data_IF_477771504529
#
_entry.id   IF_477771504529
#
_cell.length_a   1.000
_cell.length_b   1.000
_cell.length_c   1.000
_cell.angle_alpha   90.00
_cell.angle_beta   90.00
_cell.angle_gamma   90.00
#
_symmetry.space_group_name_H-M   'P 1'
#
loop_
_entity.id
_entity.type
_entity.pdbx_description
1 polymer ?
#
# COMPACT_ATOMS: atom_id res chain seq x y z
N UNK A 1 56.79 -60.39 -3.38
CA UNK A 1 55.88 -60.01 -3.96
C UNK A 1 55.40 -59.43 -2.36
N UNK A 2 56.13 -58.29 -1.60
CA UNK A 2 56.25 -56.66 -1.48
C UNK A 2 55.77 -56.20 -0.96
N UNK A 3 54.93 -55.03 0.07
CA UNK A 3 56.13 -55.17 0.92
C UNK A 3 55.21 -55.04 2.41
N UNK A 4 55.33 -55.11 3.34
CA UNK A 4 54.73 -54.58 4.78
C UNK A 4 55.48 -53.57 4.97
N UNK A 5 55.16 -52.46 5.87
CA UNK A 5 55.46 -51.68 6.60
C UNK A 5 54.39 -50.60 7.58
N UNK A 6 54.53 -50.22 8.55
CA UNK A 6 53.50 -49.16 9.35
C UNK A 6 54.72 -48.68 9.98
N UNK A 7 54.52 -47.08 10.35
CA UNK A 7 54.79 -46.31 11.70
C UNK A 7 55.96 -45.31 10.82
N UNK A 8 56.34 -44.35 12.01
CA UNK A 8 55.80 -42.76 12.07
C UNK A 8 56.29 -41.74 12.04
N UNK A 9 55.85 -40.81 11.79
CA UNK A 9 56.52 -39.23 11.92
C UNK A 9 55.45 -38.67 13.16
N UNK A 10 56.53 -38.27 13.81
CA UNK A 10 55.98 -37.26 15.50
C UNK A 10 56.42 -36.06 15.26
N UNK A 11 55.57 -35.28 16.45
CA UNK A 11 55.61 -34.03 16.69
C UNK A 11 55.65 -32.79 15.89
N UNK A 12 55.26 -31.42 16.70
CA UNK A 12 55.08 -30.71 17.46
C UNK A 12 54.25 -29.88 17.87
N UNK A 13 53.55 -29.95 18.97
CA UNK A 13 52.44 -28.29 19.32
C UNK A 13 53.18 -27.72 19.88
N UNK A 14 52.62 -26.57 19.63
CA UNK A 14 53.81 -24.80 19.90
C UNK A 14 52.47 -24.29 19.53
N UNK A 15 52.07 -23.30 21.03
CA UNK A 15 51.14 -22.19 21.39
C UNK A 15 51.67 -21.00 20.33
N UNK A 16 50.64 -20.11 19.82
CA UNK A 16 50.88 -18.46 19.79
C UNK A 16 49.42 -18.15 20.05
N UNK A 17 48.95 -17.84 21.03
CA UNK A 17 47.75 -17.01 20.96
C UNK A 17 48.42 -15.29 20.85
N UNK A 18 48.18 -14.91 19.47
CA UNK A 18 48.00 -13.52 19.27
C UNK A 18 46.62 -12.38 19.83
N UNK A 19 46.37 -12.13 20.61
CA UNK A 19 45.17 -11.08 20.76
C UNK A 19 45.96 -9.69 20.47
N UNK A 20 45.48 -9.12 19.54
CA UNK A 20 45.75 -7.67 19.17
C UNK A 20 44.22 -7.38 18.93
N UNK A 21 44.75 -6.44 20.17
CA UNK A 21 43.29 -5.05 20.29
C UNK A 21 43.88 -3.92 19.48
N UNK A 22 42.76 -3.63 18.32
CA UNK A 22 43.05 -2.53 17.83
C UNK A 22 41.61 -1.77 18.01
N UNK A 23 42.45 -0.83 19.16
CA UNK A 23 41.53 0.07 19.80
C UNK A 23 40.50 0.94 18.26
N UNK A 24 39.11 1.05 18.55
CA UNK A 24 38.48 1.75 18.31
C UNK A 24 38.93 3.14 17.90
N UNK A 25 39.64 3.20 16.82
CA UNK A 25 39.82 4.97 16.61
C UNK A 25 38.54 5.61 15.50
N UNK A 26 37.75 6.28 16.58
CA UNK A 26 36.46 7.23 15.31
C UNK A 26 37.29 7.73 14.60
N UNK A 27 36.99 7.22 13.57
CA UNK A 27 37.65 8.52 12.43
C UNK A 27 36.67 9.72 12.62
N UNK A 28 37.63 10.41 12.33
CA UNK A 28 36.67 11.99 12.76
C UNK A 28 36.69 12.57 10.99
N UNK A 29 34.90 12.35 10.54
CA UNK A 29 34.52 13.04 9.68
C UNK A 29 34.60 14.49 9.41
N UNK A 30 35.64 14.46 7.97
CA UNK A 30 36.13 15.40 7.82
C UNK A 30 34.97 16.66 7.44
N UNK A 31 35.17 18.19 7.60
CA UNK A 31 34.27 19.11 7.99
C UNK A 31 34.10 19.40 6.02
N UNK A 32 32.59 19.27 5.65
CA UNK A 32 32.59 19.58 4.29
C UNK A 32 32.01 17.79 3.65
N UNK A 33 32.05 16.60 4.10
CA UNK A 33 31.13 15.49 3.59
C UNK A 33 29.77 15.83 3.35
N UNK A 34 29.18 15.36 2.84
CA UNK A 34 27.24 15.07 2.62
C UNK A 34 27.28 14.45 3.69
N UNK A 35 25.99 15.05 4.40
CA UNK A 35 25.47 14.14 5.43
C UNK A 35 24.37 13.29 4.65
N UNK A 36 25.12 11.49 4.69
CA UNK A 36 24.88 10.64 4.53
C UNK A 36 23.70 9.77 5.25
N UNK A 37 22.30 10.28 4.24
CA UNK A 37 21.38 9.66 5.37
C UNK A 37 20.97 8.26 4.44
N UNK A 38 20.88 7.11 5.37
CA UNK A 38 20.36 6.29 4.30
C UNK A 38 18.63 6.03 4.73
N UNK A 39 17.96 5.94 3.83
CA UNK A 39 16.44 5.48 3.37
C UNK A 39 15.84 4.13 3.12
N UNK A 40 15.44 3.62 3.67
CA UNK A 40 14.62 1.99 3.37
C UNK A 40 13.06 2.48 3.03
N UNK A 41 13.05 2.00 2.40
CA UNK A 41 11.91 1.86 1.68
C UNK A 41 10.86 0.18 1.81
N UNK A 42 9.62 0.27 2.52
CA UNK A 42 8.87 -1.26 2.38
C UNK A 42 7.82 -0.44 2.66
N UNK A 43 6.71 -1.39 2.33
CA UNK A 43 5.06 -0.86 2.07
C UNK A 43 4.98 -0.33 2.59
N UNK A 44 4.34 1.35 2.25
CA UNK A 44 3.57 2.27 3.29
C UNK A 44 4.87 3.03 4.59
N UNK A 45 5.87 2.98 4.53
CA UNK A 45 6.84 3.04 5.35
C UNK A 45 8.22 4.04 4.97
N UNK A 46 8.52 5.25 5.11
CA UNK A 46 9.58 5.65 4.91
C UNK A 46 10.55 5.48 6.13
N UNK A 47 11.47 4.80 6.26
CA UNK A 47 12.40 4.54 7.25
C UNK A 47 13.89 5.25 7.13
N UNK A 48 13.88 6.88 8.02
CA UNK A 48 15.21 7.33 7.73
C UNK A 48 16.34 7.31 8.84
N UNK A 49 17.69 7.11 8.36
CA UNK A 49 18.57 6.90 9.44
C UNK A 49 18.86 7.64 10.27
N UNK A 50 17.96 8.97 9.92
CA UNK A 50 18.18 10.45 10.91
C UNK A 50 17.18 11.42 10.56
N UNK A 51 16.22 11.74 11.15
CA UNK A 51 15.00 12.65 11.08
C UNK A 51 15.47 14.03 11.71
N UNK A 52 16.90 14.43 12.14
CA UNK A 52 17.02 15.81 12.17
C UNK A 52 18.82 15.81 11.82
N UNK A 53 18.96 16.35 11.19
CA UNK A 53 20.35 16.71 10.03
C UNK A 53 20.57 18.64 9.73
N UNK A 54 22.04 18.30 9.84
CA UNK A 54 22.47 19.79 9.61
C UNK A 54 22.38 20.56 8.03
N UNK A 55 21.82 21.35 8.01
CA UNK A 55 21.65 22.43 6.68
C UNK A 55 22.76 22.30 6.18
N UNK A 56 22.78 22.00 4.61
CA UNK A 56 23.75 21.88 3.79
C UNK A 56 23.24 20.77 2.48
N UNK A 57 24.55 20.63 1.79
CA UNK A 57 24.71 19.35 1.04
C UNK A 57 23.91 17.70 1.72
N UNK A 58 23.78 17.29 1.07
CA UNK A 58 23.09 15.59 1.45
C UNK A 58 22.67 14.76 0.60
N UNK A 59 23.11 13.46 0.83
CA UNK A 59 23.08 12.48 0.20
C UNK A 59 22.01 11.76 0.63
N UNK A 60 21.14 11.14 -0.19
CA UNK A 60 20.45 9.95 0.40
C UNK A 60 20.97 8.64 -0.60
N UNK A 61 21.20 7.82 0.10
CA UNK A 61 21.03 6.33 -0.24
C UNK A 61 19.97 5.75 0.22
N UNK A 62 19.03 5.10 -0.92
CA UNK A 62 17.60 4.92 -0.44
C UNK A 62 17.95 3.50 -1.58
N UNK A 63 17.14 2.26 -0.40
CA UNK A 63 16.96 0.84 -0.77
C UNK A 63 15.22 0.96 -0.42
N UNK A 64 15.08 0.32 -1.67
CA UNK A 64 13.98 -0.72 -1.98
C UNK A 64 13.95 -1.93 -1.10
N UNK A 65 13.66 -2.53 0.20
CA UNK A 65 13.62 -3.45 1.05
C UNK A 65 11.97 -4.26 1.25
N UNK A 66 10.80 -3.63 0.19
CA UNK A 66 9.87 -4.18 0.12
C UNK A 66 9.92 -4.94 -0.96
N UNK A 67 8.78 -5.05 -1.40
CA UNK A 67 8.28 -6.54 -2.30
C UNK A 67 7.96 -5.28 -3.75
N UNK A 68 7.40 -4.24 -3.05
CA UNK A 68 6.62 -3.58 -4.59
C UNK A 68 7.52 -2.66 -4.74
N UNK A 69 7.60 -2.07 -6.10
CA UNK A 69 8.16 -0.54 -6.71
C UNK A 69 8.06 -0.06 -5.66
N UNK A 70 8.94 1.09 -5.49
CA UNK A 70 8.88 2.09 -4.30
C UNK A 70 9.52 3.77 -5.28
N UNK A 71 9.37 4.77 -4.74
CA UNK A 71 10.49 5.83 -5.34
C UNK A 71 10.69 6.58 -3.59
N UNK A 72 11.49 7.59 -3.84
CA UNK A 72 12.02 8.55 -2.81
C UNK A 72 11.89 9.74 -3.27
N UNK A 73 11.06 10.61 -2.86
CA UNK A 73 10.48 12.35 -2.68
C UNK A 73 11.04 13.05 -1.42
N UNK A 74 11.83 14.29 -1.50
CA UNK A 74 11.91 15.05 -1.00
C UNK A 74 11.17 16.49 -1.40
N UNK A 75 10.14 16.78 -0.56
CA UNK A 75 9.34 17.77 -0.92
C UNK A 75 9.48 18.88 0.39
N UNK A 76 9.46 20.50 0.09
CA UNK A 76 9.50 21.41 1.13
C UNK A 76 10.63 22.51 0.68
N UNK A 77 10.34 23.48 1.47
CA UNK A 77 10.93 24.81 1.20
C UNK A 77 11.54 25.08 -0.05
N UNK A 78 11.04 24.89 -1.11
CA UNK A 78 10.93 24.97 -2.60
C UNK A 78 11.96 23.82 -3.23
N UNK A 79 11.96 22.83 -2.68
CA UNK A 79 12.40 21.64 -3.05
C UNK A 79 11.24 20.53 -3.60
N UNK A 80 11.20 19.81 -4.55
CA UNK A 80 10.26 18.96 -4.59
C UNK A 80 11.67 18.07 -5.65
N UNK A 81 11.99 17.13 -5.02
CA UNK A 81 12.83 16.00 -6.07
C UNK A 81 12.59 14.61 -5.69
N UNK A 82 12.45 13.81 -6.75
CA UNK A 82 12.51 12.55 -6.65
C UNK A 82 13.76 11.80 -7.36
N UNK A 83 13.51 10.35 -6.65
CA UNK A 83 14.32 9.01 -7.88
C UNK A 83 13.80 9.13 -8.07
N UNK A 84 14.39 7.91 -9.72
CA UNK A 84 13.35 6.88 -10.20
C UNK A 84 12.72 6.00 -9.72
N UNK A 85 11.58 5.62 -10.50
CA UNK A 85 11.44 4.31 -9.65
C UNK A 85 12.57 3.13 -9.32
N UNK A 86 12.28 2.59 -8.29
CA UNK A 86 13.03 1.82 -7.21
C UNK A 86 12.38 0.65 -7.37
N UNK A 87 12.81 -0.42 -7.92
CA UNK A 87 12.30 -1.84 -8.07
C UNK A 87 12.14 -2.99 -6.55
N UNK A 88 11.92 -3.82 -6.21
CA UNK A 88 12.20 -4.56 -5.07
C UNK A 88 13.47 -5.02 -5.02
N UNK A 89 14.05 -4.96 -3.76
CA UNK A 89 15.78 -5.30 -3.84
C UNK A 89 16.94 -4.22 -4.63
N UNK A 90 16.42 -3.18 -5.23
CA UNK A 90 17.03 -2.38 -5.77
C UNK A 90 17.66 -1.09 -4.74
N UNK A 91 18.19 0.09 -5.14
CA UNK A 91 18.58 1.30 -4.68
C UNK A 91 18.84 2.17 -5.88
N UNK A 92 18.83 3.43 -5.54
CA UNK A 92 18.93 4.63 -5.70
C UNK A 92 20.15 5.61 -4.92
N UNK A 93 20.68 6.83 -5.26
CA UNK A 93 20.88 7.79 -4.34
C UNK A 93 20.40 9.11 -4.84
N UNK A 94 20.13 10.23 -4.28
CA UNK A 94 19.69 11.35 -4.71
C UNK A 94 20.58 12.13 -3.48
N UNK A 95 20.87 13.44 -3.96
CA UNK A 95 21.47 14.46 -3.81
C UNK A 95 21.03 15.79 -3.77
N UNK A 96 20.37 16.32 -2.53
CA UNK A 96 19.90 17.93 -2.15
C UNK A 96 20.81 19.06 -1.73
N UNK A 97 20.68 20.21 -1.73
CA UNK A 97 21.52 21.04 -0.76
C UNK A 97 19.94 21.33 -0.13
N UNK A 98 19.91 21.38 1.17
CA UNK A 98 19.04 21.58 2.05
C UNK A 98 19.04 22.88 3.08
N UNK A 99 18.16 23.56 2.85
CA UNK A 99 17.92 24.84 3.98
C UNK A 99 17.58 24.31 5.30
N UNK A 100 17.45 25.20 6.42
CA UNK A 100 16.81 24.56 7.69
C UNK A 100 15.61 25.24 7.47
N UNK A 101 14.67 23.93 7.98
CA UNK A 101 13.37 24.00 7.75
C UNK A 101 12.98 22.63 8.00
N UNK A 102 11.71 22.17 7.88
CA UNK A 102 11.01 20.69 7.58
C UNK A 102 10.71 20.65 6.27
N UNK A 103 10.93 19.51 6.09
CA UNK A 103 10.38 19.07 4.88
C UNK A 103 9.60 17.38 4.86
N UNK A 104 8.88 17.78 4.07
CA UNK A 104 7.91 15.72 3.76
C UNK A 104 8.70 15.25 2.80
N UNK A 105 9.02 13.91 3.29
CA UNK A 105 9.97 13.13 2.75
C UNK A 105 8.70 11.50 2.59
N UNK A 106 8.66 11.46 1.15
CA UNK A 106 7.52 9.86 0.95
C UNK A 106 7.34 9.55 -0.39
N UNK A 107 6.95 8.79 -0.44
CA UNK A 107 7.05 7.81 -1.56
C UNK A 107 6.07 8.46 -3.15
N UNK A 108 5.90 8.70 -4.29
CA UNK A 108 5.29 9.47 -4.98
C UNK A 108 4.85 8.84 -5.92
N UNK A 109 5.05 7.41 -6.18
CA UNK A 109 4.09 5.97 -6.68
C UNK A 109 3.07 5.89 -6.96
N UNK A 110 2.15 6.15 -8.17
CA UNK A 110 0.72 5.82 -8.68
C UNK A 110 0.10 7.58 -8.06
N UNK A 111 0.48 8.72 -8.68
CA UNK A 111 0.33 10.22 -8.28
C UNK A 111 -0.16 10.08 -6.96
N UNK A 112 0.84 9.98 -5.82
CA UNK A 112 1.23 9.97 -4.69
C UNK A 112 0.15 9.20 -3.76
N UNK A 113 -0.12 7.86 -4.50
CA UNK A 113 -1.10 7.10 -3.83
C UNK A 113 -0.54 6.47 -2.64
N UNK A 114 0.90 5.53 -2.95
CA UNK A 114 2.04 5.45 -2.01
C UNK A 114 1.67 6.64 -0.81
N UNK A 115 2.25 7.50 -1.11
CA UNK A 115 2.02 9.00 0.26
C UNK A 115 0.38 8.87 1.08
N UNK A 116 -0.09 8.69 0.33
CA UNK A 116 -1.63 9.05 0.44
C UNK A 116 -2.13 7.66 1.56
N UNK A 117 -1.36 6.31 1.08
CA UNK A 117 -1.43 4.75 2.10
C UNK A 117 -0.43 5.13 3.15
N UNK A 118 -0.01 6.19 3.24
CA UNK A 118 0.93 6.41 4.66
C UNK A 118 2.09 6.53 4.36
N UNK A 119 2.85 6.17 3.17
CA UNK A 119 4.13 6.27 2.74
C UNK A 119 5.08 7.31 3.08
N UNK A 120 4.75 7.98 4.27
CA UNK A 120 5.50 9.25 4.24
C UNK A 120 6.01 9.33 5.56
N UNK A 121 6.99 10.43 6.08
CA UNK A 121 7.64 10.98 7.50
C UNK A 121 8.78 12.32 7.08
N UNK A 122 8.95 12.52 8.12
CA UNK A 122 9.33 14.29 8.13
C UNK A 122 10.87 13.85 7.96
N UNK A 123 11.36 15.31 7.96
CA UNK A 123 12.88 15.63 8.01
C UNK A 123 12.78 16.98 8.52
N UNK A 124 13.26 17.15 9.69
CA UNK A 124 14.00 18.30 10.23
C UNK A 124 15.30 18.95 9.61
N UNK A 125 15.65 19.88 8.98
CA UNK A 125 17.02 20.21 9.00
C UNK A 125 17.20 21.47 9.52
N UNK A 126 18.14 21.31 10.69
CA UNK A 126 18.46 22.35 11.40
C UNK A 126 19.69 23.32 10.65
N UNK A 127 20.17 24.42 11.44
CA UNK A 127 20.86 25.46 10.91
C UNK A 127 22.48 24.29 11.27
N UNK A 128 23.20 25.35 10.41
CA UNK A 128 24.82 24.70 10.49
C UNK A 128 25.37 25.02 11.51
N UNK A 129 26.05 24.19 12.77
CA UNK A 129 26.32 24.32 13.40
C UNK A 129 27.66 24.62 13.17
N UNK A 130 27.91 25.76 13.04
CA UNK A 130 30.07 26.60 12.97
C UNK A 130 30.55 25.63 13.30
N UNK A 131 31.27 25.51 13.55
CA UNK A 131 32.49 25.32 14.33
C UNK A 131 33.43 26.54 15.16
N UNK A 132 32.61 26.92 16.44
CA UNK A 132 32.66 28.15 16.53
C UNK A 132 34.23 28.38 17.55
N UNK A 133 35.29 28.95 16.90
CA UNK A 133 36.54 29.38 17.26
C UNK A 133 36.70 29.19 18.66
N UNK A 134 37.52 28.64 19.22
CA UNK A 134 38.00 28.33 20.60
C UNK A 134 37.61 30.04 21.50
N UNK A 135 37.03 30.24 21.87
CA UNK A 135 37.00 31.90 23.11
C UNK A 135 36.59 30.92 24.82
N UNK A 136 37.70 31.54 25.27
CA UNK A 136 37.47 31.20 26.92
C UNK A 136 36.78 32.24 27.10
N UNK A 137 35.54 32.25 28.65
CA UNK A 137 35.41 33.14 28.83
C UNK A 137 34.17 32.51 30.31
N UNK A 138 34.26 31.89 31.09
CA UNK A 138 34.09 31.73 32.19
C UNK A 138 32.28 32.00 32.37
N UNK A 139 31.95 30.90 33.64
CA UNK A 139 30.36 30.37 34.34
C UNK A 139 29.68 31.43 34.56
N UNK A 140 28.45 31.57 34.17
CA UNK A 140 27.25 31.61 35.86
C UNK A 140 25.91 30.65 35.81
N UNK A 141 25.79 30.22 37.02
CA UNK A 141 24.78 29.17 37.31
C UNK A 141 23.56 29.82 37.05
N UNK A 142 22.68 28.82 36.29
CA UNK A 142 21.11 29.15 36.56
C UNK A 142 20.52 27.59 36.42
N UNK A 143 20.14 27.05 38.02
CA UNK A 143 19.36 25.59 37.76
C UNK A 143 18.00 26.03 37.19
N UNK A 144 17.36 24.64 36.94
CA UNK A 144 15.70 24.92 37.37
C UNK A 144 14.82 25.05 35.92
N UNK A 145 14.20 24.61 35.23
CA UNK A 145 13.38 23.84 34.94
C UNK A 145 13.02 22.70 33.94
N UNK A 146 12.77 21.52 35.18
CA UNK A 146 12.62 20.28 34.24
C UNK A 146 10.87 20.08 34.21
N UNK A 147 10.14 20.33 33.58
CA UNK A 147 8.80 19.63 33.35
C UNK A 147 7.85 19.99 32.14
N UNK A 148 8.02 19.49 31.17
CA UNK A 148 6.25 19.12 30.30
C UNK A 148 7.10 18.65 29.04
N UNK A 149 7.40 17.46 29.20
CA UNK A 149 7.04 16.43 28.23
C UNK A 149 4.91 16.55 27.51
N UNK A 150 5.01 17.90 26.91
CA UNK A 150 3.73 17.28 26.48
C UNK A 150 3.74 16.80 25.20
N UNK A 151 3.15 15.50 25.72
CA UNK A 151 3.51 14.70 24.03
C UNK A 151 2.27 15.37 23.38
N UNK A 152 2.56 15.52 22.13
CA UNK A 152 1.66 15.90 20.67
C UNK A 152 0.43 15.54 21.02
N UNK A 153 -0.29 15.94 21.42
CA UNK A 153 -2.13 15.38 21.48
C UNK A 153 -1.84 14.76 19.80
N UNK A 154 -2.11 13.46 19.68
CA UNK A 154 -2.82 12.82 18.45
C UNK A 154 -3.62 13.53 18.00
N UNK A 155 -3.41 14.33 16.95
CA UNK A 155 -4.12 14.98 16.11
C UNK A 155 -5.66 14.39 15.65
N UNK A 156 -6.39 15.18 16.73
CA UNK A 156 -7.81 14.27 16.81
C UNK A 156 -8.61 13.52 15.43
N UNK A 157 -8.38 12.44 15.36
CA UNK A 157 -8.79 11.33 14.35
C UNK A 157 -10.05 12.12 13.88
N UNK A 158 -10.50 13.36 12.81
CA UNK A 158 -11.18 13.26 12.04
C UNK A 158 -12.00 11.98 11.39
N UNK A 159 -12.56 11.59 11.77
CA UNK A 159 -14.09 10.64 11.87
C UNK A 159 -13.96 10.64 10.20
N UNK A 160 -13.85 10.06 9.07
CA UNK A 160 -14.19 10.70 7.83
C UNK A 160 -14.87 9.28 7.54
N UNK A 161 -16.25 9.95 6.61
CA UNK A 161 -17.79 8.90 6.18
C UNK A 161 -17.59 9.54 5.48
N UNK A 162 -18.34 7.92 4.54
CA UNK A 162 -18.57 8.45 2.91
C UNK A 162 -20.03 7.58 3.19
N UNK A 163 -21.06 7.90 2.30
CA UNK A 163 -22.30 7.40 2.20
C UNK A 163 -22.22 7.05 0.56
N UNK A 164 -22.70 5.89 0.16
CA UNK A 164 -22.40 5.66 -1.56
C UNK A 164 -24.34 4.95 -1.28
N UNK A 165 -24.69 5.38 -2.72
CA UNK A 165 -25.57 5.14 -3.59
C UNK A 165 -25.66 4.43 -4.71
N UNK A 166 -25.98 3.43 -5.02
CA UNK A 166 -26.15 2.95 -6.21
C UNK A 166 -26.92 3.49 -7.42
N UNK A 167 -26.04 3.95 -8.52
CA UNK A 167 -27.09 4.25 -9.77
C UNK A 167 -27.72 3.03 -10.53
N UNK A 168 -27.57 3.16 -12.00
CA UNK A 168 -28.05 2.31 -13.04
C UNK A 168 -27.44 2.85 -14.00
N UNK A 169 -26.87 2.09 -15.26
CA UNK A 169 -27.79 0.50 -15.13
C UNK A 169 -26.68 -0.52 -14.68
N UNK A 170 -27.41 -1.91 -14.43
CA UNK A 170 -26.90 -2.80 -13.32
C UNK A 170 -26.09 -4.31 -14.78
N UNK A 171 -24.77 -4.32 -13.80
CA UNK A 171 -24.48 -5.37 -14.61
C UNK A 171 -23.83 -6.65 -13.53
N UNK A 172 -24.28 -8.16 -13.62
CA UNK A 172 -23.28 -9.12 -13.00
C UNK A 172 -21.78 -9.16 -14.17
N UNK A 173 -20.94 -9.03 -13.95
CA UNK A 173 -20.27 -9.43 -14.58
C UNK A 173 -19.25 -11.26 -14.42
N UNK A 174 -19.16 -11.85 -15.15
CA UNK A 174 -18.59 -13.43 -15.27
C UNK A 174 -17.72 -13.72 -15.53
N UNK A 175 -16.96 -15.02 -14.96
CA UNK A 175 -15.99 -15.20 -15.49
C UNK A 175 -15.85 -15.28 -16.66
N UNK A 176 -14.19 -15.25 -17.25
CA UNK A 176 -14.09 -14.57 -18.70
C UNK A 176 -12.30 -14.29 -18.63
N UNK A 177 -12.16 -14.18 -19.86
CA UNK A 177 -10.52 -13.82 -20.07
C UNK A 177 -10.78 -12.08 -19.78
N UNK A 178 -9.50 -11.55 -19.26
CA UNK A 178 -8.96 -10.01 -18.76
C UNK A 178 -9.06 -9.63 -20.26
N UNK A 179 -9.28 -8.14 -20.50
CA UNK A 179 -8.99 -7.64 -22.06
C UNK A 179 -7.95 -7.14 -22.47
N UNK A 180 -7.45 -6.40 -21.55
CA UNK A 180 -6.03 -5.97 -21.25
C UNK A 180 -4.68 -6.96 -21.55
N UNK A 181 -4.64 -8.67 -21.84
CA UNK A 181 -3.32 -8.93 -21.50
C UNK A 181 -1.72 -8.58 -21.45
N UNK A 182 -2.11 -7.56 -22.56
CA UNK A 182 -0.24 -7.01 -23.19
C UNK A 182 -0.35 -6.06 -22.13
N UNK A 183 -1.24 -5.27 -21.58
CA UNK A 183 -0.92 -4.17 -20.72
C UNK A 183 -0.67 -4.78 -18.82
N UNK A 184 -1.29 -5.96 -18.86
CA UNK A 184 -1.18 -6.69 -17.47
C UNK A 184 0.43 -7.35 -17.78
N UNK A 185 0.78 -8.41 -18.50
CA UNK A 185 1.76 -8.92 -18.82
C UNK A 185 2.96 -8.85 -17.91
N UNK A 186 3.85 -7.44 -18.49
CA UNK A 186 4.87 -6.89 -17.80
C UNK A 186 4.72 -6.48 -16.24
N UNK A 187 3.65 -6.45 -15.38
CA UNK A 187 3.51 -6.20 -14.65
C UNK A 187 3.54 -7.43 -13.86
N UNK A 188 2.50 -8.42 -14.35
CA UNK A 188 2.59 -9.85 -14.06
C UNK A 188 3.97 -10.93 -13.25
N UNK A 189 4.99 -10.15 -14.30
CA UNK A 189 6.37 -10.74 -14.03
C UNK A 189 7.40 -10.58 -12.91
N UNK A 190 6.55 -9.71 -12.35
CA UNK A 190 7.05 -8.83 -11.03
C UNK A 190 6.35 -9.56 -9.27
N UNK A 191 5.49 -10.20 -9.92
CA UNK A 191 4.84 -11.13 -8.54
C UNK A 191 5.17 -12.20 -8.41
N UNK A 192 6.22 -12.87 -9.40
CA UNK A 192 6.74 -14.02 -8.61
C UNK A 192 6.56 -15.30 -8.63
N UNK A 193 6.09 -16.09 -7.55
CA UNK A 193 5.25 -17.30 -7.73
C UNK A 193 3.79 -17.01 -7.04
N UNK A 194 3.61 -15.72 -7.15
CA UNK A 194 1.46 -15.57 -7.39
C UNK A 194 1.19 -15.82 -8.78
N UNK A 195 2.37 -15.35 -10.10
CA UNK A 195 1.93 -15.19 -11.28
C UNK A 195 1.13 -16.30 -11.99
N UNK A 196 1.45 -17.63 -11.37
CA UNK A 196 0.48 -18.29 -11.70
C UNK A 196 -0.65 -18.42 -11.18
N UNK A 197 -1.49 -18.10 -10.38
CA UNK A 197 -2.75 -17.57 -9.50
C UNK A 197 -2.93 -16.67 -10.11
N UNK A 198 -2.64 -15.58 -11.31
CA UNK A 198 -2.60 -14.28 -11.59
C UNK A 198 -3.07 -14.81 -13.10
N UNK A 199 -2.14 -15.29 -13.47
CA UNK A 199 -2.40 -16.11 -15.17
C UNK A 199 -3.74 -16.58 -15.23
N UNK A 200 -3.99 -17.20 -13.92
CA UNK A 200 -5.47 -18.29 -14.06
C UNK A 200 -6.49 -17.50 -14.18
N UNK A 201 -6.31 -16.42 -13.37
CA UNK A 201 -7.68 -14.91 -13.03
C UNK A 201 -7.61 -14.29 -14.63
N UNK A 202 -6.43 -13.92 -15.11
CA UNK A 202 -6.16 -14.03 -16.61
C UNK A 202 -7.22 -14.23 -17.65
N UNK A 203 -7.52 -15.34 -17.21
CA UNK A 203 -8.31 -16.40 -18.37
C UNK A 203 -9.73 -16.91 -17.95
N UNK A 204 -10.13 -16.74 -16.90
CA UNK A 204 -11.30 -16.71 -16.31
C UNK A 204 -11.93 -15.99 -14.81
N UNK A 205 -10.85 -15.17 -14.77
CA UNK A 205 -11.29 -14.55 -13.89
C UNK A 205 -12.10 -13.23 -13.65
N UNK A 206 -12.48 -12.63 -12.18
CA UNK A 206 -13.50 -11.75 -12.33
C UNK A 206 -14.00 -10.54 -13.49
N UNK A 207 -12.12 -9.83 -13.51
CA UNK A 207 -12.24 -8.93 -14.89
C UNK A 207 -12.62 -8.72 -16.26
N UNK A 208 -13.59 -9.27 -16.26
CA UNK A 208 -13.83 -9.96 -17.56
C UNK A 208 -14.79 -8.55 -19.08
N UNK A 209 -15.01 -9.00 -19.58
CA UNK A 209 -16.31 -8.44 -20.60
C UNK A 209 -17.41 -9.20 -20.71
N UNK A 210 -17.39 -10.37 -20.15
CA UNK A 210 -17.93 -11.15 -19.95
C UNK A 210 -19.37 -10.57 -19.03
N UNK A 211 -20.34 -10.16 -19.56
CA UNK A 211 -21.47 -9.05 -18.08
C UNK A 211 -22.81 -9.84 -19.19
N UNK A 212 -23.86 -8.95 -18.00
CA UNK A 212 -25.46 -9.74 -17.87
C UNK A 212 -25.76 -8.48 -17.48
N UNK A 213 -26.67 -7.79 -18.02
CA UNK A 213 -27.83 -6.78 -17.68
C UNK A 213 -28.43 -7.72 -16.43
N UNK A 214 -29.05 -6.90 -15.02
CA UNK A 214 -29.45 -7.14 -13.70
C UNK A 214 -29.86 -6.14 -12.97
N UNK A 215 -30.80 -6.57 -12.34
CA UNK A 215 -31.28 -5.57 -10.99
C UNK A 215 -31.09 -5.81 -10.11
N UNK A 216 -30.65 -4.59 -8.89
CA UNK A 216 -30.32 -4.90 -7.77
C UNK A 216 -30.21 -2.96 -7.52
N UNK A 217 -29.95 -2.90 -5.74
CA UNK A 217 -29.61 -2.33 -5.33
C UNK A 217 -28.39 -1.89 -4.12
N UNK A 218 -27.48 -1.21 -4.19
CA UNK A 218 -26.47 -1.27 -3.03
C UNK A 218 -26.38 0.00 -2.43
N UNK A 219 -26.36 -0.11 -0.93
CA UNK A 219 -25.96 1.16 -0.50
C UNK A 219 -25.84 1.25 0.93
N UNK A 220 -24.68 2.22 1.14
CA UNK A 220 -24.00 1.53 2.28
C UNK A 220 -23.04 3.09 2.71
N UNK A 221 -22.46 3.01 4.04
CA UNK A 221 -22.15 3.89 4.44
C UNK A 221 -20.77 2.89 5.31
N UNK A 222 -19.58 4.27 5.02
CA UNK A 222 -18.09 3.59 5.61
C UNK A 222 -17.59 4.73 6.66
N UNK A 223 -16.61 4.41 7.79
CA UNK A 223 -16.17 5.56 8.33
C UNK A 223 -14.95 5.23 8.91
N UNK A 224 -13.87 5.63 8.32
CA UNK A 224 -12.90 5.51 8.85
C UNK A 224 -12.39 6.16 10.09
N UNK A 225 -12.26 5.85 10.79
CA UNK A 225 -12.20 5.76 12.28
C UNK A 225 -10.20 5.57 12.74
N UNK A 226 -8.94 5.53 11.97
CA UNK A 226 -7.97 4.77 12.29
C UNK A 226 -7.84 4.10 11.95
N UNK A 227 -6.18 3.22 12.03
CA UNK A 227 -6.00 2.27 11.55
C UNK A 227 -6.91 0.68 12.05
N UNK A 228 -7.53 0.65 12.69
CA UNK A 228 -8.27 -0.44 13.34
C UNK A 228 -9.74 -0.56 13.91
N UNK A 229 -10.32 0.88 13.85
CA UNK A 229 -11.25 1.01 14.04
C UNK A 229 -12.20 1.22 12.82
N UNK A 230 -11.83 1.09 11.67
CA UNK A 230 -13.18 1.49 10.49
C UNK A 230 -13.87 0.55 10.55
N UNK A 231 -15.36 0.46 10.41
CA UNK A 231 -16.67 0.29 10.28
C UNK A 231 -17.22 0.86 8.97
N UNK A 232 -18.30 -0.53 8.67
CA UNK A 232 -18.79 -0.41 7.71
C UNK A 232 -20.42 -1.09 7.78
N UNK A 233 -21.38 -0.37 7.01
CA UNK A 233 -23.32 -0.65 7.36
C UNK A 233 -23.87 -0.77 5.83
N UNK A 234 -24.33 -1.62 5.31
CA UNK A 234 -24.78 -1.77 4.27
C UNK A 234 -25.37 -3.26 3.99
N UNK A 235 -25.89 -2.37 2.81
CA UNK A 235 -26.95 -3.70 1.96
C UNK A 235 -27.44 -3.70 0.48
N UNK A 236 -26.66 -5.04 -0.28
CA UNK A 236 -26.74 -5.21 -1.39
C UNK A 236 -27.72 -6.06 -1.38
N UNK A 237 -28.65 -5.83 -2.46
CA UNK A 237 -29.71 -6.65 -3.32
C UNK A 237 -29.67 -6.82 -4.85
N UNK A 238 -29.40 -7.52 -5.45
CA UNK A 238 -29.62 -8.04 -6.67
C UNK A 238 -30.25 -9.11 -7.10
N UNK A 239 -30.40 -9.79 -8.44
CA UNK A 239 -30.97 -10.42 -9.03
C UNK A 239 -30.33 -11.17 -10.22
N UNK A 240 -29.25 -12.36 -9.77
CA UNK A 240 -28.48 -12.96 -11.14
C UNK A 240 -29.42 -13.57 -12.13
N UNK A 241 -28.53 -13.50 -13.42
CA UNK A 241 -29.14 -14.04 -14.62
C UNK A 241 -29.58 -15.08 -14.62
N UNK A 242 -30.20 -16.25 -13.63
CA UNK A 242 -30.81 -16.98 -13.21
C UNK A 242 -31.49 -17.17 -12.13
N UNK A 243 -32.24 -15.71 -11.99
CA UNK A 243 -33.00 -15.49 -11.81
C UNK A 243 -32.67 -16.16 -9.78
N UNK A 244 -31.89 -16.55 -9.46
CA UNK A 244 -31.19 -16.48 -8.21
C UNK A 244 -31.14 -14.94 -7.37
N UNK A 245 -31.87 -14.36 -5.87
CA UNK A 245 -31.63 -13.28 -5.56
C UNK A 245 -30.65 -14.04 -4.30
N UNK A 246 -30.15 -12.44 -4.20
CA UNK A 246 -28.84 -12.29 -3.40
C UNK A 246 -28.62 -11.16 -2.43
N UNK A 247 -28.60 -11.20 -1.39
CA UNK A 247 -28.37 -10.40 -0.49
C UNK A 247 -27.17 -10.61 0.27
N UNK A 248 -26.82 -9.05 0.67
CA UNK A 248 -25.34 -9.11 1.34
C UNK A 248 -25.53 -8.16 2.35
N UNK A 249 -25.81 -8.73 3.71
CA UNK A 249 -25.46 -7.35 4.55
C UNK A 249 -24.04 -7.09 4.79
N UNK A 250 -23.37 -6.28 4.98
CA UNK A 250 -21.92 -6.03 5.61
C UNK A 250 -21.85 -6.16 7.01
N UNK A 251 -21.15 -6.53 8.00
CA UNK A 251 -20.78 -7.01 9.12
C UNK A 251 -19.97 -5.77 9.15
N UNK A 252 -18.35 -6.66 9.40
CA UNK A 252 -16.97 -5.61 9.50
C UNK A 252 -16.62 -5.56 8.50
N UNK A 253 -15.63 -4.67 9.08
CA UNK A 253 -14.48 -4.32 7.77
C UNK A 253 -13.21 -5.20 8.41
N UNK A 254 -12.52 -5.61 6.92
CA UNK A 254 -11.58 -6.94 7.41
C UNK A 254 -10.47 -6.15 7.72
N UNK A 255 -9.81 -6.06 8.88
CA UNK A 255 -8.59 -5.24 9.58
C UNK A 255 -7.62 -6.00 9.48
N UNK A 256 -7.26 -7.46 9.97
CA UNK A 256 -6.81 -8.02 9.84
C UNK A 256 -5.71 -9.56 8.63
N UNK A 257 -4.81 -9.35 8.29
CA UNK A 257 -3.93 -9.80 7.99
C UNK A 257 -4.21 -10.99 6.74
N UNK A 258 -4.91 -10.46 5.02
CA UNK A 258 -4.52 -11.21 4.24
C UNK A 258 -3.00 -11.48 3.23
N UNK A 259 -2.47 -12.51 3.44
CA UNK A 259 -1.02 -12.15 2.90
C UNK A 259 -0.88 -11.31 1.60
N UNK A 260 -0.23 -10.69 1.41
CA UNK A 260 0.18 -10.15 0.39
C UNK A 260 -0.67 -8.77 0.48
N UNK A 261 -1.35 -8.06 0.90
CA UNK A 261 -1.97 -6.86 1.21
C UNK A 261 -1.92 -6.20 2.06
N UNK A 262 -0.90 -4.98 3.23
CA UNK A 262 -1.22 -4.41 3.97
C UNK A 262 -2.68 -3.65 3.78
N UNK A 263 -3.96 -3.94 4.81
CA UNK A 263 -5.08 -3.38 4.18
C UNK A 263 -5.33 -2.40 5.63
N UNK A 264 -5.45 -1.43 5.20
CA UNK A 264 -4.66 -0.11 6.24
C UNK A 264 -6.46 -0.03 6.71
N UNK A 265 -6.55 -0.20 8.31
CA UNK A 265 -7.88 -0.31 8.72
C UNK A 265 -9.20 -0.70 8.09
N UNK A 266 -9.03 -1.00 6.50
CA UNK A 266 -10.11 -1.62 5.79
C UNK A 266 -10.60 -1.02 5.09
N UNK A 267 -10.84 0.71 5.48
CA UNK A 267 -12.12 1.64 4.40
C UNK A 267 -10.39 2.58 4.13
N UNK A 268 -10.36 2.68 2.87
CA UNK A 268 -9.80 3.86 2.10
C UNK A 268 -10.37 5.09 1.30
N UNK A 269 -10.00 5.96 1.44
CA UNK A 269 -11.01 7.42 0.97
C UNK A 269 -10.27 7.90 -0.08
N UNK A 270 -10.48 8.68 -1.08
CA UNK A 270 -9.83 9.72 -2.16
C UNK A 270 -8.69 8.77 -2.99
N UNK A 271 -8.68 7.57 -2.94
CA UNK A 271 -6.80 6.69 -3.75
C UNK A 271 -7.11 6.69 -5.08
N UNK A 272 -6.15 6.79 -5.63
CA UNK A 272 -5.56 6.14 -7.00
C UNK A 272 -4.95 4.76 -7.02
N UNK A 273 -5.44 3.63 -7.38
CA UNK A 273 -5.51 2.62 -7.58
C UNK A 273 -5.03 1.66 -8.75
N UNK A 274 -4.39 0.75 -8.82
CA UNK A 274 -4.52 -0.93 -9.61
C UNK A 274 -3.42 -0.08 -10.83
N UNK A 275 -3.52 -1.05 -12.01
CA UNK A 275 -2.78 -1.27 -12.98
C UNK A 275 -1.45 -1.06 -12.58
N UNK A 276 -0.96 0.04 -13.46
CA UNK A 276 0.72 0.43 -13.69
C UNK A 276 1.12 1.06 -12.16
N UNK A 277 0.34 1.24 -11.10
CA UNK A 277 0.42 1.62 -10.10
C UNK A 277 1.42 0.29 -8.67
N UNK A 278 1.19 -0.47 -9.13
CA UNK A 278 1.44 -1.84 -8.59
C UNK A 278 1.18 -1.88 -6.98
N UNK A 279 0.04 -1.77 -6.69
CA UNK A 279 -0.60 -1.44 -5.60
C UNK A 279 -2.10 -2.00 -5.87
N UNK A 280 -2.08 -3.42 -5.48
CA UNK A 280 -3.32 -4.68 -5.37
C UNK A 280 -2.81 -5.16 -7.01
N UNK A 281 -3.71 -5.94 -7.17
CA UNK A 281 -4.04 -7.11 -8.09
C UNK A 281 -3.42 -6.31 -9.46
N UNK A 282 -2.88 -6.80 -10.22
CA UNK A 282 -2.94 -5.77 -11.57
C UNK A 282 -3.52 -6.44 -12.62
N UNK A 283 -4.63 -7.14 -12.76
CA UNK A 283 -5.75 -7.01 -13.52
C UNK A 283 -7.14 -6.31 -13.71
N UNK A 284 -6.65 -4.80 -13.18
CA UNK A 284 -7.66 -4.08 -13.27
C UNK A 284 -7.06 -2.61 -13.71
N UNK A 285 -7.63 -2.17 -14.11
CA UNK A 285 -7.53 -0.99 -14.74
C UNK A 285 -7.05 0.07 -13.88
N UNK A 286 -5.99 1.24 -14.13
CA UNK A 286 -5.41 2.27 -13.40
C UNK A 286 -6.94 3.00 -12.74
N UNK A 287 -7.08 3.16 -12.09
CA UNK A 287 -8.05 4.25 -11.55
C UNK A 287 -8.14 5.53 -10.51
N UNK A 288 -8.98 5.94 -10.01
CA UNK A 288 -9.37 6.59 -9.07
C UNK A 288 -10.45 6.36 -8.39
N UNK A 289 -10.43 6.67 -6.60
CA UNK A 289 -11.76 5.61 -6.20
C UNK A 289 -11.80 6.91 -5.36
N UNK A 290 -13.17 7.13 -5.02
CA UNK A 290 -14.32 7.71 -3.45
C UNK A 290 -14.01 6.76 -2.51
N UNK A 291 -13.80 5.13 -2.62
CA UNK A 291 -14.04 4.71 -1.55
C UNK A 291 -13.47 3.41 -1.88
N UNK A 292 -12.86 2.63 -1.29
CA UNK A 292 -12.44 1.08 -1.54
C UNK A 292 -12.50 0.58 0.13
N UNK A 293 -13.02 -0.71 0.32
CA UNK A 293 -13.27 -1.48 1.31
C UNK A 293 -12.92 -3.13 1.11
N UNK A 294 -12.31 -3.35 2.30
CA UNK A 294 -12.40 -4.96 1.78
C UNK A 294 -13.31 -5.11 4.07
N UNK A 295 -14.21 -5.84 3.75
CA UNK A 295 -15.24 -6.32 4.57
C UNK A 295 -15.67 -7.68 4.65
N UNK A 296 -16.22 -8.56 6.00
CA UNK A 296 -16.95 -9.71 5.83
C UNK A 296 -18.43 -9.02 5.99
N UNK A 297 -19.17 -9.99 5.20
CA UNK A 297 -20.63 -9.74 5.56
C UNK A 297 -21.65 -11.42 5.40
N UNK A 298 -22.47 -11.60 5.70
CA UNK A 298 -23.53 -11.96 5.37
C UNK A 298 -24.50 -12.52 4.13
N UNK A 299 -24.30 -13.60 3.76
CA UNK A 299 -24.65 -13.62 2.31
C UNK A 299 -25.80 -14.55 2.17
N UNK A 300 -27.09 -14.23 1.52
CA UNK A 300 -28.30 -14.84 1.43
C UNK A 300 -28.37 -15.17 0.06
N UNK A 301 -28.88 -16.26 -0.52
CA UNK A 301 -29.60 -16.60 -2.05
C UNK A 301 -30.84 -17.30 -1.60
N UNK A 302 -31.95 -16.42 -2.23
CA UNK A 302 -33.13 -16.66 -1.92
C UNK A 302 -34.15 -16.69 -0.49
N UNK A 303 -33.31 -15.84 -0.03
CA UNK A 303 -33.69 -15.82 1.96
C UNK A 303 -32.92 -16.43 2.73
N UNK A 304 -32.41 -17.75 2.12
CA UNK A 304 -31.58 -18.75 3.03
C UNK A 304 -30.09 -18.17 3.17
N UNK A 305 -29.44 -18.58 3.99
CA UNK A 305 -27.91 -18.25 4.81
C UNK A 305 -27.26 -19.02 3.74
N UNK A 306 -26.22 -18.09 3.08
CA UNK A 306 -25.58 -19.08 2.29
C UNK A 306 -23.89 -19.20 3.66
N UNK A 307 -23.51 -17.91 3.74
CA UNK A 307 -22.73 -17.91 4.46
C UNK A 307 -22.41 -16.16 5.57
N UNK A 308 -22.42 -16.61 7.04
CA UNK A 308 -21.71 -15.11 7.15
C UNK A 308 -20.77 -14.76 7.26
N UNK A 309 -19.37 -15.35 6.48
CA UNK A 309 -18.36 -14.69 6.41
C UNK A 309 -17.77 -14.28 4.88
N UNK A 310 -18.97 -14.16 4.27
CA UNK A 310 -18.39 -13.79 2.69
C UNK A 310 -17.24 -12.58 2.54
N UNK A 311 -16.05 -12.74 1.69
CA UNK A 311 -15.30 -11.76 2.04
C UNK A 311 -15.82 -11.06 0.87
N UNK A 312 -15.70 -9.41 1.13
CA UNK A 312 -16.61 -8.75 0.49
C UNK A 312 -15.26 -7.54 0.04
N UNK A 313 -15.03 -7.14 -1.09
CA UNK A 313 -14.43 -6.20 -1.68
C UNK A 313 -15.75 -5.13 -2.24
N UNK A 314 -15.45 -3.73 -1.99
CA UNK A 314 -16.28 -2.82 -2.63
C UNK A 314 -15.56 -1.52 -3.11
N UNK A 315 -15.69 -1.08 -3.94
CA UNK A 315 -15.07 0.68 -4.79
C UNK A 315 -15.83 1.38 -4.89
N UNK A 316 -16.09 2.55 -4.93
CA UNK A 316 -17.02 3.76 -5.54
C UNK A 316 -15.81 3.71 -6.27
N UNK A 317 -15.51 4.10 -7.80
CA UNK A 317 -14.34 4.08 -8.51
C UNK A 317 -14.38 4.83 -9.87
N UNK A 318 -13.87 5.45 -10.85
CA UNK A 318 -13.62 5.61 -11.75
C UNK A 318 -14.22 4.93 -13.06
N UNK A 319 -15.64 5.20 -13.84
CA UNK A 319 -15.65 4.76 -15.17
C UNK A 319 -14.73 3.85 -16.02
N UNK A 320 -14.52 2.69 -15.96
CA UNK A 320 -13.82 1.78 -16.50
C UNK A 320 -14.24 1.16 -17.90
N UNK A 321 -15.74 0.87 -17.60
CA UNK A 321 -16.15 0.61 -18.89
C UNK A 321 -17.33 1.50 -19.63
N UNK A 322 -17.44 0.78 -21.30
CA UNK A 322 -17.99 1.61 -22.00
C UNK A 322 -19.74 1.56 -21.92
N UNK A 323 -20.46 2.74 -22.41
CA UNK A 323 -21.74 2.47 -22.42
C UNK A 323 -22.17 1.72 -23.72
N UNK A 324 -22.88 0.85 -23.24
CA UNK A 324 -23.84 0.66 -24.15
C UNK A 324 -23.56 -1.27 -23.79
N UNK A 325 -22.55 -1.94 -24.41
CA UNK A 325 -21.94 -2.75 -24.41
C UNK A 325 -21.13 -3.28 -22.44
N UNK A 326 -20.85 -2.51 -22.16
CA UNK A 326 -19.77 -2.59 -21.05
C UNK A 326 -18.66 -2.77 -20.43
N UNK A 327 -17.68 -3.20 -21.94
CA UNK A 327 -16.91 -3.80 -22.25
C UNK A 327 -16.02 -3.04 -21.72
N UNK A 328 -14.82 -2.66 -21.07
CA UNK A 328 -13.39 -2.36 -20.41
C UNK A 328 -13.11 -1.28 -21.48
N UNK A 329 -12.95 -0.16 -21.14
CA UNK A 329 -12.63 1.14 -22.24
C UNK A 329 -11.36 1.39 -22.35
N UNK A 330 -10.66 1.13 -21.22
CA UNK A 330 -9.25 2.11 -20.87
C UNK A 330 -8.42 1.21 -19.67
N UNK A 331 -7.34 0.89 -19.88
CA UNK A 331 -6.31 0.64 -19.44
C UNK A 331 -5.63 1.77 -17.85
N UNK A 332 -6.12 2.73 -18.42
CA UNK A 332 -6.00 3.87 -17.29
C UNK A 332 -7.10 4.67 -17.68
N UNK A 333 -8.26 4.63 -16.57
CA UNK A 333 -9.43 5.21 -16.14
C UNK A 333 -9.34 6.19 -15.02
N UNK A 334 -8.39 6.61 -14.62
CA UNK A 334 -8.12 7.55 -13.58
C UNK A 334 -8.57 8.99 -13.80
N UNK A 335 -8.67 9.79 -15.48
CA UNK A 335 -9.26 10.53 -15.92
C UNK A 335 -10.87 10.19 -15.54
N UNK A 336 -11.48 9.40 -16.00
CA UNK A 336 -12.92 9.45 -15.90
C UNK A 336 -13.80 9.96 -14.46
N UNK A 337 -14.55 10.09 -14.63
CA UNK A 337 -15.40 10.40 -13.22
C UNK A 337 -16.21 9.26 -12.64
N UNK A 338 -16.01 9.89 -11.14
CA UNK A 338 -16.09 8.62 -10.06
C UNK A 338 -17.73 8.41 -10.22
N UNK A 339 -18.08 7.49 -10.61
CA UNK A 339 -19.42 6.85 -10.53
C UNK A 339 -19.77 5.28 -10.87
N UNK A 340 -18.85 4.68 -11.03
CA UNK A 340 -18.88 2.95 -11.07
C UNK A 340 -18.54 2.28 -9.61
N UNK A 341 -20.01 1.49 -9.10
CA UNK A 341 -19.63 0.88 -8.04
C UNK A 341 -19.67 -0.20 -8.27
N UNK A 342 -18.24 -0.89 -7.79
CA UNK A 342 -18.25 -2.53 -8.15
C UNK A 342 -18.58 -3.08 -6.85
N UNK A 343 -19.23 -4.19 -6.72
CA UNK A 343 -19.01 -4.90 -5.52
C UNK A 343 -18.49 -6.29 -5.84
N UNK A 344 -17.26 -7.16 -5.41
CA UNK A 344 -17.16 -8.63 -5.55
C UNK A 344 -17.31 -9.36 -4.12
N UNK A 345 -17.73 -10.58 -4.31
CA UNK A 345 -18.06 -11.27 -3.11
C UNK A 345 -17.63 -12.93 -3.72
N UNK A 346 -16.79 -12.81 -2.71
CA UNK A 346 -15.83 -14.45 -2.56
C UNK A 346 -16.47 -14.90 -1.31
N UNK A 347 -15.99 -16.15 -1.25
CA UNK A 347 -15.93 -17.44 0.16
C UNK A 347 -15.22 -16.73 1.09
N UNK A 348 -15.84 -17.05 2.30
CA UNK A 348 -14.68 -16.76 3.19
C UNK A 348 -13.55 -17.93 3.17
N UNK A 349 -12.51 -17.38 4.02
CA UNK A 349 -11.11 -17.95 4.35
C UNK A 349 -11.47 -19.64 4.33
N UNK A 350 -11.32 -20.68 3.65
CA UNK A 350 -11.34 -21.91 3.81
C UNK A 350 -12.82 -22.23 3.44
N UNK A 351 -13.72 -21.28 2.86
CA UNK A 351 -14.98 -21.96 2.23
C UNK A 351 -15.10 -22.67 0.98
N UNK A 352 -16.14 -23.53 1.01
CA UNK A 352 -16.32 -23.71 -0.46
C UNK A 352 -16.38 -22.47 -1.61
N UNK A 353 -16.31 -22.71 -2.63
CA UNK A 353 -16.35 -21.94 -3.67
C UNK A 353 -18.11 -21.51 -3.89
N UNK A 354 -18.62 -20.32 -4.07
CA UNK A 354 -20.07 -19.64 -3.87
C UNK A 354 -20.83 -20.92 -5.43
N UNK A 355 -22.01 -20.99 -4.79
CA UNK A 355 -23.08 -21.46 -6.11
C UNK A 355 -23.32 -20.41 -6.55
N UNK A 356 -22.52 -19.86 -7.44
CA UNK A 356 -22.47 -19.14 -8.75
C UNK A 356 -21.54 -19.41 -9.77
N UNK A 357 -21.19 -18.77 -11.03
CA UNK A 357 -20.60 -19.00 -12.05
C UNK A 357 -19.22 -18.50 -11.57
N UNK A 358 -18.22 -18.59 -11.97
CA UNK A 358 -16.50 -18.68 -11.52
C UNK A 358 -16.60 -19.15 -9.90
N UNK A 359 -17.31 -19.36 -9.04
CA UNK A 359 -17.42 -19.37 -7.54
C UNK A 359 -17.36 -18.35 -6.76
N UNK A 360 -17.55 -17.17 -7.42
CA UNK A 360 -18.14 -15.39 -7.24
C UNK A 360 -19.26 -14.83 -7.75
N UNK A 361 -19.51 -13.97 -6.71
CA UNK A 361 -20.38 -12.88 -7.05
C UNK A 361 -19.76 -11.54 -7.74
N UNK A 362 -20.13 -11.06 -9.08
CA UNK A 362 -19.24 -9.72 -8.87
C UNK A 362 -20.59 -8.95 -9.73
N UNK A 363 -20.69 -7.68 -8.94
CA UNK A 363 -21.48 -6.87 -9.94
C UNK A 363 -21.28 -5.59 -10.01
N UNK A 364 -21.58 -4.64 -10.46
CA UNK A 364 -21.39 -3.13 -10.93
C UNK A 364 -22.55 -2.40 -11.21
N UNK A 365 -22.69 -1.67 -10.49
CA UNK A 365 -23.48 -0.36 -10.66
C UNK A 365 -23.12 1.11 -11.41
N UNK A 366 -23.49 1.62 -12.32
CA UNK A 366 -23.07 2.73 -13.38
C UNK A 366 -23.61 3.87 -12.42
N UNK A 367 -22.99 5.32 -12.59
CA UNK A 367 -23.48 6.38 -12.23
C UNK A 367 -24.41 6.66 -10.70
N UNK A 368 -23.13 5.83 -9.76
CA UNK A 368 -23.37 5.73 -8.43
C UNK A 368 -22.86 7.06 -7.86
N UNK A 369 -23.61 7.43 -6.63
CA UNK A 369 -23.02 8.25 -5.77
C UNK A 369 -22.53 8.10 -4.70
N UNK A 370 -21.92 9.82 -4.14
CA UNK A 370 -21.55 9.61 -2.88
C UNK A 370 -22.02 10.82 -2.16
N UNK A 371 -22.11 11.22 -0.88
CA UNK A 371 -22.29 12.00 0.17
C UNK A 371 -21.36 11.96 1.08
N UNK A 372 -21.54 13.05 1.88
CA UNK A 372 -21.06 12.94 3.63
C UNK A 372 -22.13 12.27 4.35
N UNK A 373 -22.08 11.21 4.99
CA UNK A 373 -23.15 11.42 6.01
C UNK A 373 -23.84 12.10 6.45
N UNK A 374 -24.90 12.89 6.92
CA UNK A 374 -25.87 13.78 7.98
C UNK A 374 -24.92 13.25 9.06
N UNK A 375 -24.57 14.77 10.04
CA UNK A 375 -24.08 14.24 10.94
C UNK A 375 -24.64 14.27 11.86
#
# INVERSE_FOLDING_TARGET
MSYVHAVPVRNAAGLLLAAVALAGAAAHRAPGNPAAVSAKLSEWKVELSARSIAAGTVTFTVANVGSIPHAFEVEGQGIEQETAVIQPGSSATLTLTLKPGTYEVYCPVGEDSHKKLGMETHLTVVGATRPGSSGYGDSEMGESNMSHMSESPARGEKVQAIRVTSGGPVIQILPGPFPFPDSAAPILKQFGDEREGLESQVKNGPYSNNVTPIAGAFTFTAWDKGAVRDSVDGVAEFMTQDGARWKLALDRVQTKDVPHHPRFGGVILGLYYHGNTAVHTPLVPTINSAVALWAFGHLYKNGALVTDNAMVHVMLLSRTRRDGDFALACWDCSKHKIEELQLQILPGPGEPKLDAPGGFLFVNWEKSSSAKPAS
#
